data_IF_587807831491
#
_entry.id   IF_587807831491
#
_cell.length_a   1.000
_cell.length_b   1.000
_cell.length_c   1.000
_cell.angle_alpha   90.00
_cell.angle_beta   90.00
_cell.angle_gamma   90.00
#
_symmetry.space_group_name_H-M   'P 1'
#
loop_
_entity.id
_entity.type
_entity.pdbx_description
1 polymer ?
#
# COMPACT_ATOMS: atom_id res chain seq x y z
N UNK A 1 14.86 16.88 -7.91
CA UNK A 1 13.49 16.42 -8.53
C UNK A 1 12.42 15.33 -8.60
N UNK A 2 11.44 15.70 -8.03
CA UNK A 2 10.19 15.25 -7.97
C UNK A 2 9.83 14.17 -8.93
N UNK A 3 10.39 12.79 -8.85
CA UNK A 3 10.23 11.96 -9.57
C UNK A 3 8.27 11.78 -9.80
N UNK A 4 7.37 12.13 -10.69
CA UNK A 4 6.37 12.33 -11.10
C UNK A 4 5.89 10.48 -10.50
N UNK A 5 5.10 10.71 -10.03
CA UNK A 5 4.61 9.08 -9.31
C UNK A 5 4.28 8.51 -10.15
N UNK A 6 4.08 8.25 -11.04
CA UNK A 6 3.26 7.20 -12.13
C UNK A 6 1.69 6.32 -11.30
N UNK A 7 0.54 7.03 -11.39
CA UNK A 7 -0.30 6.36 -10.41
C UNK A 7 -0.40 4.66 -11.01
N UNK A 8 -0.44 3.58 -10.21
CA UNK A 8 -0.09 2.52 -10.53
C UNK A 8 -0.70 1.43 -11.35
N UNK A 9 -2.44 2.34 -12.46
CA UNK A 9 -2.48 1.71 -13.10
C UNK A 9 -1.83 1.87 -14.76
N UNK A 10 -0.37 2.74 -14.60
CA UNK A 10 0.47 2.60 -15.68
C UNK A 10 1.49 1.77 -15.56
N UNK A 11 1.56 0.85 -14.45
CA UNK A 11 2.55 0.12 -14.53
C UNK A 11 2.20 -1.33 -15.40
N UNK A 12 3.48 -1.83 -15.64
CA UNK A 12 3.52 -3.10 -16.59
C UNK A 12 1.91 -4.05 -15.25
N UNK A 13 1.06 -4.81 -16.17
CA UNK A 13 0.13 -5.55 -15.43
C UNK A 13 0.65 -6.60 -14.39
N UNK A 14 2.11 -7.09 -14.14
CA UNK A 14 2.46 -8.43 -13.70
C UNK A 14 3.20 -7.49 -12.13
N UNK A 15 3.44 -6.14 -12.63
CA UNK A 15 3.48 -5.11 -11.17
C UNK A 15 2.71 -5.11 -10.77
N UNK A 16 1.37 -5.08 -10.79
CA UNK A 16 0.35 -3.77 -10.51
C UNK A 16 -0.18 -5.03 -9.41
N UNK A 17 -0.66 -4.82 -8.06
CA UNK A 17 -0.91 -6.16 -6.93
C UNK A 17 -1.99 -6.49 -7.17
N UNK A 18 -3.58 -5.68 -7.72
CA UNK A 18 -4.63 -7.08 -8.15
C UNK A 18 -4.17 -8.03 -9.29
N UNK A 19 -3.71 -7.11 -10.23
CA UNK A 19 -3.45 -8.17 -11.42
C UNK A 19 -2.03 -9.33 -10.88
N UNK A 20 -1.55 -9.07 -9.88
CA UNK A 20 0.01 -10.03 -9.52
C UNK A 20 -0.87 -10.86 -8.66
N UNK A 21 -2.08 -10.33 -7.70
CA UNK A 21 -2.60 -11.91 -7.06
C UNK A 21 -3.01 -12.02 -7.90
N UNK A 22 -3.86 -11.83 -8.46
CA UNK A 22 -4.77 -12.57 -9.37
C UNK A 22 -4.36 -13.46 -10.35
N UNK A 23 -2.84 -13.18 -10.74
CA UNK A 23 -2.06 -14.17 -11.43
C UNK A 23 -1.60 -15.07 -11.07
N UNK A 24 -0.59 -14.69 -9.52
CA UNK A 24 0.20 -15.24 -8.47
C UNK A 24 0.56 -15.99 -7.62
N UNK A 25 -1.04 -15.36 -7.06
CA UNK A 25 -1.85 -15.58 -5.23
C UNK A 25 -1.24 -14.51 -4.50
N UNK A 26 -1.16 -14.72 -3.30
CA UNK A 26 -0.92 -13.76 -2.78
C UNK A 26 0.77 -14.03 -2.00
N UNK A 27 0.99 -14.92 -1.81
CA UNK A 27 2.58 -15.28 -1.14
C UNK A 27 3.63 -14.41 -2.10
N UNK A 28 3.40 -14.32 -2.81
CA UNK A 28 4.17 -13.35 -4.50
C UNK A 28 3.79 -11.70 -4.01
N UNK A 29 3.02 -11.65 -3.12
CA UNK A 29 2.80 -9.72 -2.73
C UNK A 29 3.58 -9.78 -1.68
N UNK A 30 4.14 -8.69 -1.06
CA UNK A 30 4.50 -7.61 0.43
C UNK A 30 3.50 -7.31 0.92
N UNK A 31 3.61 -7.55 2.13
CA UNK A 31 2.06 -6.70 2.49
C UNK A 31 2.50 -5.35 2.52
N UNK A 32 3.20 -4.64 2.11
CA UNK A 32 2.65 -2.90 1.25
C UNK A 32 1.68 -3.86 0.44
N UNK A 33 1.69 -4.17 -0.56
CA UNK A 33 1.25 -4.83 -1.82
C UNK A 33 -0.10 -4.90 -1.40
N UNK A 34 -0.18 -5.70 -0.47
CA UNK A 34 -1.64 -6.45 0.52
C UNK A 34 -2.70 -5.83 0.92
N UNK A 35 -1.69 -4.73 1.70
CA UNK A 35 -2.52 -3.54 2.15
C UNK A 35 -2.85 -2.30 1.32
N UNK A 36 -2.23 -2.14 0.46
CA UNK A 36 -2.17 -1.57 -0.83
C UNK A 36 -4.08 -1.77 -1.40
N UNK A 37 -3.84 -3.20 -1.87
CA UNK A 37 -5.05 -4.06 -2.23
C UNK A 37 -6.09 -3.66 -1.33
N UNK A 38 -6.37 -3.43 -0.28
CA UNK A 38 -7.28 -3.60 0.71
C UNK A 38 -8.03 -2.09 0.94
N UNK A 39 -6.73 -0.88 1.19
CA UNK A 39 -7.16 0.43 1.12
C UNK A 39 -7.63 1.05 -0.36
N UNK A 40 -7.20 0.23 -1.46
CA UNK A 40 -8.22 0.30 -2.50
C UNK A 40 -7.87 1.56 -3.85
N UNK A 41 -7.47 2.80 -2.75
CA UNK A 41 -6.72 4.38 -3.35
C UNK A 41 -5.72 4.77 -2.81
N UNK A 42 -5.25 6.14 -3.48
CA UNK A 42 -4.15 6.63 -3.16
C UNK A 42 -4.52 8.15 -3.02
N UNK A 43 -3.97 8.69 -2.66
CA UNK A 43 -4.67 10.43 -2.74
C UNK A 43 -3.71 11.09 -4.43
N UNK A 44 -3.98 12.27 -3.77
CA UNK A 44 -3.56 12.96 -4.93
C UNK A 44 -1.64 13.00 -4.96
N UNK A 45 -0.92 12.96 -3.90
CA UNK A 45 0.59 13.12 -3.79
C UNK A 45 1.36 11.37 -3.96
N UNK A 46 0.04 10.51 -3.10
CA UNK A 46 1.03 9.32 -2.70
C UNK A 46 0.18 7.83 -3.27
N UNK A 47 0.51 7.07 -3.74
CA UNK A 47 0.17 5.63 -4.08
C UNK A 47 -0.11 4.82 -3.38
N UNK A 48 -1.66 4.06 -3.68
CA UNK A 48 -1.69 2.73 -2.61
C UNK A 48 -1.02 2.60 -1.51
N UNK A 49 -0.14 2.10 -2.50
CA UNK A 49 1.08 1.53 -1.97
C UNK A 49 2.06 2.18 -0.96
N UNK A 50 2.51 3.71 -1.55
CA UNK A 50 3.06 4.61 -0.41
C UNK A 50 2.61 4.34 0.61
N UNK A 51 1.12 4.74 0.54
CA UNK A 51 0.17 4.71 1.96
C UNK A 51 0.80 3.71 2.73
N UNK A 52 0.54 2.83 1.91
CA UNK A 52 0.72 1.20 2.76
C UNK A 52 1.78 0.74 3.06
N UNK A 53 2.76 1.30 2.74
CA UNK A 53 4.43 1.55 3.74
C UNK A 53 4.49 2.44 4.46
N UNK A 54 3.29 3.47 4.59
CA UNK A 54 4.05 4.71 5.80
C UNK A 54 2.66 3.84 6.88
N UNK A 55 2.09 3.21 6.52
CA UNK A 55 0.94 2.59 7.56
C UNK A 55 1.57 1.83 8.15
N UNK A 56 2.67 0.32 7.56
CA UNK A 56 3.10 -0.73 7.99
C UNK A 56 4.46 -0.18 8.90
N UNK A 57 4.83 0.89 8.26
CA UNK A 57 6.35 1.72 9.32
C UNK A 57 5.47 2.13 10.46
N UNK A 58 4.45 2.64 10.51
CA UNK A 58 3.61 3.21 11.95
C UNK A 58 3.42 2.35 13.08
N UNK A 59 3.06 1.27 12.10
CA UNK A 59 2.53 -0.35 12.86
C UNK A 59 4.04 -1.10 13.44
N UNK A 60 5.35 -0.44 12.76
CA UNK A 60 6.17 -1.51 13.10
C UNK A 60 6.10 -2.94 12.28
N UNK A 61 5.47 -3.17 11.24
CA UNK A 61 5.09 -4.10 10.61
C UNK A 61 3.84 -4.83 11.29
N UNK A 62 3.54 -4.34 12.02
CA UNK A 62 2.40 -5.34 13.14
C UNK A 62 1.07 -4.87 12.53
N UNK A 63 0.27 -5.09 12.25
CA UNK A 63 -1.08 -5.33 11.24
C UNK A 63 -2.02 -5.02 13.06
N UNK A 64 -1.54 -5.71 13.97
CA UNK A 64 -2.02 -5.73 15.09
C UNK A 64 -2.15 -4.62 16.08
N UNK A 65 -1.05 -4.06 15.93
CA UNK A 65 -0.90 -2.94 16.12
C UNK A 65 -1.43 -1.62 15.71
N UNK A 66 -1.20 -1.38 14.74
CA UNK A 66 -2.50 -0.62 13.72
C UNK A 66 -4.13 -0.66 14.04
N UNK A 67 -4.57 -1.14 14.66
CA UNK A 67 -6.14 -2.07 14.97
C UNK A 67 -6.15 -1.43 16.01
N UNK A 68 -5.10 -0.92 17.10
CA UNK A 68 -5.33 -0.43 18.31
C UNK A 68 -5.05 1.00 18.52
N UNK A 69 -4.83 1.67 17.56
CA UNK A 69 -4.21 2.99 17.56
C UNK A 69 -5.44 3.97 16.78
N UNK A 70 -5.56 5.27 17.42
CA UNK A 70 -6.48 6.20 17.12
C UNK A 70 -6.11 6.65 16.17
N UNK A 71 -7.28 7.64 15.33
CA UNK A 71 -7.08 8.64 14.25
C UNK A 71 -6.12 9.75 14.69
N UNK A 72 -6.01 9.86 16.28
CA UNK A 72 -4.62 11.25 16.42
C UNK A 72 -3.62 10.95 16.24
N UNK A 73 -3.21 9.36 16.19
CA UNK A 73 -2.05 8.74 16.05
C UNK A 73 -1.65 8.55 14.78
N UNK A 74 -2.33 8.57 13.84
CA UNK A 74 -2.47 8.66 12.57
C UNK A 74 -2.03 10.25 11.47
N UNK A 75 -2.60 11.32 12.47
CA UNK A 75 -2.32 12.94 12.15
C UNK A 75 -1.49 13.43 12.22
N UNK A 76 -0.41 12.87 13.28
CA UNK A 76 0.99 13.15 13.46
C UNK A 76 1.99 13.31 12.31
#
# INVERSE_FOLDING_TARGET
MQAKKYSIKHWAKDDRPREKLLARGADVLSNSELLAILILNGNRDRSAIDLAKDLLKLGSDNISRLSKMTVRDYTQ
#
